data_IF_604301791228
#
_entry.id   IF_604301791228
#
_cell.length_a   1.000
_cell.length_b   1.000
_cell.length_c   1.000
_cell.angle_alpha   90.00
_cell.angle_beta   90.00
_cell.angle_gamma   90.00
#
_symmetry.space_group_name_H-M   'P 1'
#
loop_
_entity.id
_entity.type
_entity.pdbx_description
1 polymer ?
#
# COMPACT_ATOMS: atom_id res chain seq x y z
N UNK A 1 21.18 -15.27 4.90
CA UNK A 1 22.43 -15.10 4.61
C UNK A 1 22.51 -13.67 5.65
N UNK A 2 21.81 -12.37 5.03
CA UNK A 2 22.35 -11.38 5.35
C UNK A 2 22.22 -10.89 7.12
N UNK A 3 21.39 -12.04 7.81
CA UNK A 3 20.82 -11.72 9.19
C UNK A 3 21.89 -12.46 9.53
N UNK A 4 22.55 -13.37 9.33
CA UNK A 4 23.45 -14.01 10.01
C UNK A 4 24.51 -13.37 10.56
N UNK A 5 25.25 -12.36 10.27
CA UNK A 5 26.19 -11.85 11.07
C UNK A 5 25.43 -11.20 12.26
N UNK A 6 24.36 -10.72 12.55
CA UNK A 6 23.94 -10.73 13.72
C UNK A 6 23.76 -8.71 13.94
N UNK A 7 24.40 -8.30 13.06
CA UNK A 7 24.56 -6.48 13.06
C UNK A 7 23.44 -5.83 12.33
N UNK A 8 22.37 -6.54 12.08
CA UNK A 8 21.23 -6.06 11.75
C UNK A 8 20.33 -5.46 12.51
N UNK A 9 20.12 -4.52 12.98
CA UNK A 9 19.26 -4.14 14.23
C UNK A 9 17.56 -4.44 13.86
N UNK A 10 17.17 -3.78 12.42
CA UNK A 10 15.86 -4.06 12.05
C UNK A 10 15.92 -4.29 10.70
N UNK A 11 14.34 -5.23 9.84
CA UNK A 11 14.34 -5.20 8.40
C UNK A 11 12.75 -3.82 8.15
N UNK A 12 12.65 -3.19 7.71
CA UNK A 12 11.76 -2.03 7.26
C UNK A 12 11.41 -3.17 6.02
N UNK A 13 9.90 -3.35 5.52
CA UNK A 13 9.21 -3.38 4.38
C UNK A 13 7.81 -3.33 4.67
N UNK A 14 7.53 -2.76 3.40
CA UNK A 14 6.50 -2.83 2.68
C UNK A 14 5.63 -4.30 3.01
N UNK A 15 4.52 -4.53 3.19
CA UNK A 15 4.23 -5.91 2.79
C UNK A 15 3.47 -6.03 1.08
N UNK A 16 3.40 -5.27 0.55
CA UNK A 16 3.31 -5.19 -1.41
C UNK A 16 4.19 -4.34 -1.23
N UNK A 17 4.57 -4.33 -2.38
CA UNK A 17 5.69 -2.94 -2.82
C UNK A 17 4.89 -2.37 -3.60
N UNK A 18 4.05 -1.08 -3.34
CA UNK A 18 3.61 -0.55 -4.06
C UNK A 18 3.47 0.53 -4.89
N UNK A 19 5.18 1.72 -4.44
CA UNK A 19 5.29 2.14 -5.86
C UNK A 19 6.35 1.85 -7.04
N UNK A 20 6.19 0.60 -7.29
CA UNK A 20 6.97 0.05 -7.88
C UNK A 20 5.95 -1.27 -9.12
N UNK A 21 4.60 -0.81 -9.20
CA UNK A 21 3.82 -2.00 -9.85
C UNK A 21 3.06 -2.97 -9.07
N UNK A 22 2.98 -2.81 -7.65
CA UNK A 22 2.09 -3.53 -6.94
C UNK A 22 2.63 -4.71 -7.07
N UNK A 23 3.76 -5.21 -6.54
CA UNK A 23 4.95 -6.40 -6.13
C UNK A 23 3.97 -7.32 -5.50
N UNK A 24 3.40 -8.30 -5.09
CA UNK A 24 2.52 -9.04 -3.98
C UNK A 24 3.77 -9.65 -3.54
N UNK A 25 3.79 -10.17 -1.96
CA UNK A 25 4.55 -11.00 -1.72
C UNK A 25 4.08 -12.72 -1.95
N UNK A 26 5.07 -13.28 -1.86
CA UNK A 26 5.08 -15.25 -2.70
C UNK A 26 3.99 -15.71 -1.44
N UNK A 27 3.31 -16.96 -1.47
CA UNK A 27 2.77 -16.87 -0.21
C UNK A 27 3.50 -17.45 0.83
N UNK A 28 3.63 -17.41 1.56
CA UNK A 28 4.08 -17.77 3.06
C UNK A 28 5.68 -16.92 3.17
N UNK A 29 5.78 -15.80 2.35
CA UNK A 29 6.78 -15.08 2.26
C UNK A 29 6.70 -14.79 3.99
N UNK A 30 5.84 -13.19 3.90
CA UNK A 30 5.91 -12.82 5.44
C UNK A 30 5.71 -13.44 6.34
N UNK A 31 5.26 -15.12 6.90
CA UNK A 31 5.60 -15.54 7.52
C UNK A 31 7.20 -16.19 7.67
N UNK A 32 7.54 -16.40 6.71
CA UNK A 32 9.39 -17.13 6.63
C UNK A 32 9.96 -15.54 7.17
N UNK A 33 9.72 -14.59 6.87
CA UNK A 33 10.32 -13.00 7.24
C UNK A 33 10.29 -13.02 8.23
N UNK A 34 9.00 -13.32 9.37
CA UNK A 34 8.74 -13.18 10.49
C UNK A 34 9.48 -14.06 11.87
N UNK A 35 9.69 -15.50 10.86
CA UNK A 35 10.28 -16.34 11.87
C UNK A 35 11.55 -15.97 11.73
N UNK A 36 12.46 -15.39 10.15
CA UNK A 36 14.20 -15.24 10.10
C UNK A 36 14.37 -14.29 10.92
N UNK A 37 13.25 -13.05 11.02
CA UNK A 37 13.96 -11.93 12.05
C UNK A 37 13.57 -12.36 13.37
N UNK A 38 13.03 -13.06 13.84
CA UNK A 38 12.82 -13.74 15.45
C UNK A 38 14.23 -14.74 15.64
N UNK A 39 14.22 -15.01 14.81
CA UNK A 39 15.73 -16.19 15.08
C UNK A 39 17.05 -15.42 15.10
N UNK A 40 17.09 -14.29 14.80
CA UNK A 40 18.16 -13.76 14.65
C UNK A 40 18.29 -12.81 15.29
N UNK A 41 16.93 -12.00 16.28
CA UNK A 41 17.08 -11.03 17.18
C UNK A 41 16.80 -10.15 16.41
N UNK A 42 16.55 -9.68 15.48
CA UNK A 42 16.30 -8.39 14.41
C UNK A 42 14.98 -7.86 14.36
N UNK A 43 14.52 -6.63 14.29
CA UNK A 43 13.45 -6.26 14.70
C UNK A 43 12.28 -6.25 13.26
N UNK A 44 11.20 -6.00 13.11
CA UNK A 44 10.37 -6.19 11.88
C UNK A 44 9.64 -5.07 11.94
N UNK A 45 9.76 -4.33 11.01
CA UNK A 45 8.96 -3.19 10.78
C UNK A 45 8.11 -3.03 9.62
N UNK A 46 6.99 -3.11 9.92
CA UNK A 46 6.22 -3.06 8.46
C UNK A 46 5.34 -1.45 7.89
N UNK A 47 5.67 -0.90 7.38
CA UNK A 47 5.51 0.52 6.76
C UNK A 47 4.01 -0.17 5.91
N UNK A 48 2.56 0.45 6.44
CA UNK A 48 1.82 0.17 5.65
C UNK A 48 1.03 1.43 5.34
N UNK A 49 1.70 2.49 4.80
CA UNK A 49 1.74 3.66 4.34
C UNK A 49 0.68 3.46 2.92
N UNK A 50 0.70 2.48 2.41
CA UNK A 50 -0.11 2.67 1.04
C UNK A 50 -0.60 1.21 1.51
N UNK A 51 -0.54 -0.38 2.10
CA UNK A 51 -1.32 -0.89 2.73
C UNK A 51 -2.32 -0.74 3.62
N UNK A 52 -2.35 0.70 4.30
CA UNK A 52 -3.69 0.35 5.30
C UNK A 52 -4.83 0.80 4.86
N UNK A 53 -5.36 0.67 2.88
CA UNK A 53 -6.82 0.57 2.75
C UNK A 53 -7.05 -0.91 2.10
N UNK A 54 -6.25 -1.94 2.86
CA UNK A 54 -6.53 -3.01 2.67
C UNK A 54 -7.98 -3.34 4.08
N UNK A 55 -8.05 -2.79 5.04
CA UNK A 55 -8.84 -3.20 5.94
C UNK A 55 -8.90 -2.06 6.78
N UNK A 56 -9.53 -2.37 8.06
CA UNK A 56 -9.73 -1.16 9.24
C UNK A 56 -8.53 -1.15 9.82
N UNK A 57 -8.00 -2.61 9.79
CA UNK A 57 -6.55 -2.58 10.57
C UNK A 57 -5.54 -2.79 9.80
N UNK A 58 -5.27 -2.67 8.44
CA UNK A 58 -4.66 -2.59 7.36
C UNK A 58 -4.32 -3.59 6.80
N UNK A 59 -2.97 -4.05 6.48
CA UNK A 59 -3.11 -5.12 5.76
C UNK A 59 -2.41 -6.17 6.63
N UNK A 60 -1.80 -5.50 8.01
CA UNK A 60 -1.28 -6.30 8.94
C UNK A 60 -2.50 -6.71 10.18
N UNK A 61 -3.32 -6.41 10.13
CA UNK A 61 -4.86 -6.55 10.31
C UNK A 61 -5.81 -7.68 9.45
N UNK A 62 -5.42 -7.53 8.04
CA UNK A 62 -6.58 -8.79 7.81
C UNK A 62 -5.53 -9.82 7.38
N UNK A 63 -4.10 -9.95 7.74
CA UNK A 63 -3.57 -11.12 7.32
C UNK A 63 -3.03 -11.12 8.51
N UNK A 64 -3.10 -11.18 10.04
CA UNK A 64 -3.01 -11.67 11.37
C UNK A 64 -1.50 -11.30 11.58
N UNK A 65 -0.41 -10.40 10.32
CA UNK A 65 1.03 -10.40 10.90
C UNK A 65 1.18 -9.77 12.15
N UNK A 66 2.39 -10.00 12.61
CA UNK A 66 3.03 -9.81 13.84
C UNK A 66 4.03 -8.97 14.09
N UNK A 67 4.75 -7.51 13.38
CA UNK A 67 5.45 -7.32 13.46
C UNK A 67 5.84 -6.37 15.03
N UNK A 68 7.39 -5.68 15.00
CA UNK A 68 7.58 -5.73 16.55
C UNK A 68 7.08 -3.55 16.01
N UNK A 69 7.10 -3.35 14.85
CA UNK A 69 6.61 -1.84 15.04
C UNK A 69 6.03 -1.64 13.50
N UNK A 70 5.24 -0.81 13.89
CA UNK A 70 4.25 -0.05 12.45
C UNK A 70 4.35 0.87 12.40
N UNK A 71 4.29 1.10 11.25
CA UNK A 71 3.99 2.31 10.59
C UNK A 71 3.56 2.99 9.61
N UNK A 72 2.46 4.09 9.59
CA UNK A 72 1.73 4.25 8.82
C UNK A 72 1.74 6.33 8.67
N UNK A 73 1.23 6.74 7.19
CA UNK A 73 0.83 7.96 6.77
C UNK A 73 0.15 8.18 6.18
N UNK A 74 0.09 9.32 5.07
CA UNK A 74 -0.34 9.57 4.12
C UNK A 74 -2.23 9.80 4.84
N UNK A 75 -3.24 8.64 4.10
CA UNK A 75 -4.41 8.48 4.71
C UNK A 75 -4.78 8.69 5.97
N UNK A 76 -3.44 8.31 6.49
CA UNK A 76 -4.24 7.78 8.19
C UNK A 76 -4.77 8.97 9.21
N UNK A 77 -4.99 10.19 8.68
CA UNK A 77 -5.45 11.44 9.42
C UNK A 77 -6.62 12.18 8.41
N UNK A 78 -7.00 11.45 7.11
CA UNK A 78 -7.95 12.15 6.50
C UNK A 78 -7.36 12.70 5.61
N UNK A 79 -6.26 13.34 5.25
CA UNK A 79 -5.60 13.95 4.13
C UNK A 79 -4.50 15.00 5.13
N UNK A 80 -4.65 15.33 6.53
CA UNK A 80 -4.26 16.27 7.21
C UNK A 80 -2.88 15.69 7.40
N UNK A 81 -1.73 16.50 6.95
CA UNK A 81 -0.33 15.60 7.31
C UNK A 81 -0.08 15.02 8.13
N UNK A 82 0.15 13.73 8.44
CA UNK A 82 0.26 12.87 9.92
C UNK A 82 1.02 12.09 9.18
N UNK A 83 2.13 11.68 10.21
CA UNK A 83 2.20 10.09 10.28
C UNK A 83 2.23 9.59 11.70
N UNK A 84 2.29 8.03 11.89
CA UNK A 84 2.14 7.40 13.31
C UNK A 84 3.07 6.33 13.00
N UNK A 85 3.66 5.91 14.52
CA UNK A 85 4.31 4.81 14.31
C UNK A 85 3.78 4.00 15.27
N UNK A 86 3.70 2.43 15.55
CA UNK A 86 3.37 1.96 16.87
C UNK A 86 4.36 0.61 17.24
N UNK A 87 4.25 -0.04 18.16
CA UNK A 87 5.10 -0.89 18.46
C UNK A 87 4.44 -2.32 19.79
N UNK A 88 5.34 -3.33 19.69
CA UNK A 88 4.48 -4.03 20.94
C UNK A 88 5.11 -3.45 21.98
N UNK A 89 4.71 -3.95 23.34
CA UNK A 89 4.88 -3.81 24.36
C UNK A 89 6.24 -4.28 25.20
N UNK A 90 6.87 -5.44 24.30
CA UNK A 90 8.24 -5.72 24.59
C UNK A 90 9.11 -4.66 24.23
N UNK A 91 8.84 -3.72 23.18
CA UNK A 91 9.50 -2.84 22.62
C UNK A 91 9.81 -1.29 23.40
N UNK A 92 8.32 -1.09 24.09
CA UNK A 92 7.77 -0.14 24.90
C UNK A 92 9.13 -0.55 25.99
N UNK A 93 8.84 -1.54 26.53
CA UNK A 93 9.44 -1.76 28.12
C UNK A 93 11.05 -1.43 27.57
N UNK A 94 12.33 -1.58 26.51
CA UNK A 94 13.06 -2.04 26.04
C UNK A 94 13.32 -0.03 25.80
N UNK A 95 12.48 0.56 25.15
CA UNK A 95 12.57 1.58 25.06
C UNK A 95 12.65 2.70 26.21
N UNK A 96 11.82 2.40 26.88
CA UNK A 96 11.86 2.83 28.35
C UNK A 96 13.25 2.88 29.27
N UNK A 97 13.58 1.27 29.30
CA UNK A 97 14.37 1.33 29.93
C UNK A 97 15.50 2.20 29.61
N UNK A 98 15.97 2.07 28.05
CA UNK A 98 17.03 3.06 27.37
C UNK A 98 16.70 4.41 27.73
N UNK A 99 15.79 5.06 27.32
CA UNK A 99 15.10 6.16 27.91
C UNK A 99 15.88 6.60 29.47
N UNK A 100 15.48 6.21 30.41
CA UNK A 100 15.85 6.18 31.75
C UNK A 100 17.14 6.22 31.96
N UNK A 101 18.17 5.58 31.01
CA UNK A 101 19.71 5.76 30.94
C UNK A 101 20.06 6.70 30.90
N UNK A 102 19.50 7.71 29.94
CA UNK A 102 20.05 8.66 29.56
C UNK A 102 19.91 10.01 30.41
N UNK A 103 20.99 10.55 29.98
CA UNK A 103 20.90 12.18 30.60
C UNK A 103 19.41 12.85 30.22
N UNK A 104 19.45 14.05 31.40
CA UNK A 104 18.53 15.08 31.58
C UNK A 104 18.65 15.83 30.05
N UNK A 105 17.22 16.34 29.49
CA UNK A 105 17.62 16.92 28.90
C UNK A 105 17.47 16.29 27.23
N UNK A 106 17.19 15.19 27.31
CA UNK A 106 17.26 14.12 25.98
C UNK A 106 15.54 14.49 25.54
N UNK A 107 15.30 14.75 24.25
CA UNK A 107 13.82 15.03 23.93
C UNK A 107 12.94 13.79 23.71
N UNK A 108 13.45 12.76 23.89
CA UNK A 108 13.24 11.47 23.37
C UNK A 108 12.85 11.19 22.06
N UNK A 109 11.62 10.58 21.11
CA UNK A 109 11.16 10.68 20.30
C UNK A 109 10.30 11.47 19.76
N UNK A 110 10.63 11.71 18.23
CA UNK A 110 9.48 12.82 17.91
C UNK A 110 10.51 13.89 17.11
N UNK A 111 9.61 15.01 16.62
CA UNK A 111 9.49 16.36 16.00
C UNK A 111 9.54 17.19 16.79
N UNK A 112 9.63 18.23 16.91
CA UNK A 112 8.78 19.94 17.25
C UNK A 112 7.46 19.68 17.27
N UNK A 113 7.03 19.48 15.80
CA UNK A 113 5.51 19.86 15.41
C UNK A 113 5.14 17.97 15.89
N UNK A 114 5.52 17.13 16.42
CA UNK A 114 5.14 15.62 16.61
C UNK A 114 3.80 16.01 17.24
N UNK A 115 2.82 15.07 17.35
CA UNK A 115 1.86 15.49 18.41
C UNK A 115 0.84 16.90 18.65
N UNK A 116 1.04 17.61 17.77
CA UNK A 116 0.48 18.75 17.28
C UNK A 116 -1.46 18.89 17.67
N UNK A 117 -2.02 19.74 18.10
CA UNK A 117 -3.54 19.16 18.38
C UNK A 117 -4.12 19.07 17.36
N UNK A 118 -3.43 19.96 15.93
CA UNK A 118 -4.69 19.79 14.68
C UNK A 118 -4.49 18.22 14.10
N UNK A 119 -3.49 17.69 13.81
CA UNK A 119 -3.21 17.09 13.67
C UNK A 119 -3.47 15.33 14.34
N UNK A 120 -3.17 15.50 15.84
CA UNK A 120 -4.04 14.55 16.99
C UNK A 120 -5.76 14.53 16.96
N UNK A 121 -6.37 15.77 16.26
CA UNK A 121 -7.49 15.73 15.73
C UNK A 121 -8.24 14.80 14.77
N UNK A 122 -7.35 15.41 13.55
CA UNK A 122 -7.78 14.85 12.63
C UNK A 122 -7.34 13.32 12.51
N UNK A 123 -6.60 13.15 13.38
CA UNK A 123 -6.31 11.38 13.19
C UNK A 123 -7.20 10.67 14.15
N UNK A 124 -8.19 11.32 15.37
CA UNK A 124 -9.15 10.64 15.91
C UNK A 124 -10.13 10.58 15.41
N UNK A 125 -10.74 11.80 14.25
CA UNK A 125 -11.56 11.89 13.54
C UNK A 125 -11.67 11.04 12.28
N UNK A 126 -10.45 10.74 11.64
CA UNK A 126 -10.21 9.43 10.51
C UNK A 126 -10.13 8.25 11.23
N UNK A 127 -9.54 7.97 12.51
CA UNK A 127 -9.75 6.54 13.19
C UNK A 127 -11.35 5.96 13.24
N UNK A 128 -12.27 6.97 14.10
CA UNK A 128 -13.56 6.88 14.52
C UNK A 128 -14.45 6.58 13.06
N UNK A 129 -14.45 6.92 12.44
CA UNK A 129 -15.34 7.69 11.12
C UNK A 129 -14.92 7.24 9.84
N UNK A 130 -13.57 6.69 9.61
CA UNK A 130 -12.96 6.85 8.06
C UNK A 130 -12.40 5.01 7.71
N UNK A 131 -11.95 4.64 9.02
CA UNK A 131 -10.84 3.74 8.99
C UNK A 131 -12.47 2.54 10.18
N UNK A 132 -13.08 2.10 9.42
CA UNK A 132 -14.00 1.43 9.56
C UNK A 132 -14.31 0.41 8.26
N UNK A 133 -15.15 -0.84 9.35
CA UNK A 133 -15.38 -1.63 8.15
C UNK A 133 -16.76 -1.56 7.37
N UNK A 134 -17.54 -0.42 7.78
CA UNK A 134 -18.40 0.36 6.66
C UNK A 134 -17.94 0.60 5.66
N UNK A 135 -16.83 1.35 5.71
CA UNK A 135 -16.10 2.13 5.35
C UNK A 135 -15.47 1.44 3.88
N UNK A 136 -14.75 0.62 4.63
CA UNK A 136 -13.87 -0.57 3.60
C UNK A 136 -14.35 -1.30 2.99
N UNK A 137 -15.29 -2.00 3.16
CA UNK A 137 -16.37 -2.95 2.58
C UNK A 137 -16.70 -2.53 1.36
N UNK A 138 -17.61 -1.12 0.94
CA UNK A 138 -17.85 -0.72 0.18
C UNK A 138 -16.43 -0.59 -0.91
N UNK A 139 -14.97 -0.07 -0.47
CA UNK A 139 -14.01 0.51 -0.93
C UNK A 139 -13.53 -1.11 -1.84
N UNK A 140 -13.67 -1.72 -1.00
CA UNK A 140 -13.45 -3.47 -1.33
C UNK A 140 -13.93 -3.91 -2.70
N UNK A 141 -15.49 -3.42 -2.51
CA UNK A 141 -16.52 -4.27 -3.33
C UNK A 141 -15.98 -3.62 -4.80
N UNK A 142 -15.98 -2.23 -4.54
CA UNK A 142 -15.56 -2.07 -5.91
C UNK A 142 -14.33 -1.77 -6.39
N UNK A 143 -13.15 -1.93 -5.79
CA UNK A 143 -11.87 -2.86 -6.28
C UNK A 143 -12.25 -3.98 -7.01
N UNK A 144 -12.83 -5.12 -6.41
CA UNK A 144 -13.14 -6.03 -7.64
C UNK A 144 -14.21 -5.77 -8.43
N UNK A 145 -14.80 -4.81 -8.73
CA UNK A 145 -15.76 -4.44 -9.75
C UNK A 145 -14.82 -4.08 -10.51
N UNK A 146 -13.45 -3.24 -10.33
CA UNK A 146 -12.49 -2.50 -11.23
C UNK A 146 -11.75 -3.96 -12.19
N UNK A 147 -11.31 -4.48 -10.86
CA UNK A 147 -10.32 -5.36 -11.08
C UNK A 147 -10.89 -6.71 -12.04
N UNK A 148 -12.03 -7.39 -11.96
CA UNK A 148 -12.43 -8.63 -12.20
C UNK A 148 -12.72 -8.17 -14.31
N UNK A 149 -13.30 -7.32 -14.07
CA UNK A 149 -13.38 -6.35 -15.84
C UNK A 149 -12.41 -6.54 -16.90
N UNK A 150 -11.37 -5.70 -15.99
CA UNK A 150 -10.15 -5.31 -16.43
C UNK A 150 -9.30 -6.22 -16.83
N UNK A 151 -9.09 -7.73 -15.96
CA UNK A 151 -8.99 -8.84 -16.36
C UNK A 151 -9.26 -9.82 -17.36
N UNK A 152 -10.71 -9.80 -17.71
CA UNK A 152 -11.14 -10.50 -18.62
C UNK A 152 -11.32 -9.71 -19.63
N UNK A 153 -10.86 -8.42 -19.24
CA UNK A 153 -10.79 -7.63 -20.72
C UNK A 153 -9.15 -7.68 -21.26
N UNK A 154 -8.20 -7.92 -20.65
CA UNK A 154 -7.07 -8.24 -20.76
C UNK A 154 -6.62 -9.78 -21.68
N UNK A 155 -7.21 -10.63 -21.07
CA UNK A 155 -7.54 -11.81 -21.66
C UNK A 155 -8.04 -12.07 -22.78
N UNK A 156 -9.41 -11.31 -23.16
CA UNK A 156 -10.36 -11.66 -23.69
C UNK A 156 -9.36 -11.01 -25.76
N UNK A 157 -8.20 -10.44 -25.44
CA UNK A 157 -7.34 -9.72 -26.19
C UNK A 157 -6.25 -10.54 -26.50
N UNK A 158 -5.79 -11.42 -25.51
CA UNK A 158 -4.94 -12.07 -25.70
C UNK A 158 -3.35 -11.47 -24.88
N UNK A 159 -3.94 -10.49 -24.44
CA UNK A 159 -2.54 -9.56 -23.55
C UNK A 159 -2.17 -10.32 -22.54
N UNK A 160 -0.95 -10.42 -22.41
CA UNK A 160 -0.19 -11.01 -21.26
C UNK A 160 -0.12 -9.63 -19.91
N UNK A 161 -1.24 -9.09 -19.87
CA UNK A 161 -1.41 -8.27 -18.74
C UNK A 161 -1.77 -8.84 -17.59
N UNK A 162 -1.05 -8.14 -16.61
CA UNK A 162 -2.12 -8.43 -15.28
C UNK A 162 -2.87 -7.22 -14.81
N UNK A 163 -3.27 -8.08 -13.38
CA UNK A 163 -4.10 -6.59 -12.18
C UNK A 163 -3.93 -7.44 -11.31
N UNK A 164 -3.52 -6.13 -10.42
CA UNK A 164 -3.27 -6.89 -8.97
C UNK A 164 -3.97 -5.99 -8.06
N UNK A 165 -4.51 -6.90 -7.34
CA UNK A 165 -5.60 -6.04 -6.28
C UNK A 165 -5.07 -6.45 -4.69
N UNK A 166 -5.31 -5.09 -3.70
CA UNK A 166 -4.73 -5.07 -2.49
C UNK A 166 -5.79 -4.51 -1.50
N UNK A 167 -6.85 -5.15 -1.51
CA UNK A 167 -7.71 -4.11 -0.54
C UNK A 167 -8.82 -3.23 -1.49
N UNK A 168 -8.23 -1.78 -1.38
CA UNK A 168 -9.24 -0.99 -2.38
C UNK A 168 -8.55 -0.65 -3.00
N UNK A 169 -7.37 -1.46 -3.26
CA UNK A 169 -6.40 -0.33 -4.19
C UNK A 169 -5.92 -1.69 -5.54
N UNK A 170 -5.94 -1.17 -6.52
CA UNK A 170 -6.00 -2.14 -7.74
C UNK A 170 -5.26 -1.48 -8.83
N UNK A 171 -3.83 -2.08 -9.53
CA UNK A 171 -3.37 -1.90 -10.54
C UNK A 171 -3.28 -2.73 -11.49
N UNK A 172 -2.96 -2.24 -12.91
CA UNK A 172 -2.44 -3.21 -13.66
C UNK A 172 -1.25 -2.95 -14.14
N UNK A 173 -0.46 -3.73 -14.90
CA UNK A 173 0.89 -3.70 -15.93
C UNK A 173 0.38 -4.18 -17.33
N UNK A 174 1.53 -3.75 -17.88
CA UNK A 174 1.68 -4.22 -19.34
C UNK A 174 2.36 -5.05 -19.71
N UNK A 175 2.76 -6.33 -18.69
CA UNK A 175 3.46 -7.50 -18.58
C UNK A 175 2.92 -8.81 -17.69
N UNK A 176 2.98 -9.59 -17.60
CA UNK A 176 2.97 -10.83 -16.38
C UNK A 176 3.55 -9.55 -15.34
N UNK A 177 2.75 -10.43 -13.97
CA UNK A 177 2.94 -10.24 -12.56
C UNK A 177 4.41 -10.15 -12.14
N UNK A 178 4.59 -9.03 -12.45
CA UNK A 178 6.12 -9.15 -11.75
C UNK A 178 6.33 -9.26 -10.41
N UNK A 179 7.53 -10.59 -9.45
CA UNK A 179 7.61 -11.42 -8.10
C UNK A 179 8.76 -10.36 -7.85
N UNK A 180 9.28 -9.52 -8.52
CA UNK A 180 10.56 -9.04 -7.69
C UNK A 180 10.64 -7.40 -8.47
N UNK A 181 11.61 -6.30 -7.67
CA UNK A 181 12.02 -5.31 -8.64
C UNK A 181 12.23 -5.09 -9.89
N UNK A 182 13.62 -6.41 -10.35
CA UNK A 182 14.01 -5.66 -11.44
C UNK A 182 12.87 -6.49 -12.38
N UNK A 183 12.17 -7.23 -12.26
CA UNK A 183 10.97 -8.05 -13.49
C UNK A 183 10.02 -6.66 -13.20
N UNK A 184 9.60 -5.78 -12.20
CA UNK A 184 8.83 -5.01 -12.61
C UNK A 184 9.33 -3.95 -13.01
N UNK A 185 10.34 -3.67 -13.11
CA UNK A 185 11.36 -2.31 -13.49
C UNK A 185 11.18 -2.95 -15.43
N UNK A 186 11.44 -3.81 -15.86
CA UNK A 186 11.51 -4.46 -17.03
C UNK A 186 10.04 -4.82 -17.63
N UNK A 187 8.80 -4.17 -16.68
CA UNK A 187 7.82 -4.24 -17.19
C UNK A 187 7.23 -3.17 -17.64
N UNK A 188 7.99 -1.86 -16.89
CA UNK A 188 7.74 -0.68 -17.22
C UNK A 188 7.16 -0.48 -19.20
N UNK A 189 6.34 0.24 -19.36
CA UNK A 189 5.92 1.07 -20.67
C UNK A 189 5.57 2.12 -20.70
N UNK A 190 6.76 3.53 -20.29
CA UNK A 190 6.29 4.73 -20.38
C UNK A 190 5.42 5.27 -20.89
N UNK A 191 5.98 4.96 -22.51
CA UNK A 191 5.19 5.67 -23.06
C UNK A 191 3.55 5.11 -23.65
N UNK A 192 3.29 3.93 -23.32
CA UNK A 192 1.97 3.26 -23.42
C UNK A 192 1.40 4.08 -22.16
N UNK A 193 1.96 4.08 -20.87
CA UNK A 193 1.33 4.52 -19.68
C UNK A 193 1.00 6.23 -19.87
N UNK A 194 1.62 6.61 -20.76
CA UNK A 194 1.72 8.04 -20.82
C UNK A 194 0.33 8.24 -22.11
N UNK A 195 0.43 7.29 -23.23
CA UNK A 195 -0.45 7.38 -24.40
C UNK A 195 -1.89 7.37 -23.18
N UNK A 196 -2.20 5.96 -22.63
CA UNK A 196 -3.52 5.80 -21.76
C UNK A 196 -3.94 6.73 -20.67
N UNK A 197 -2.97 7.73 -20.10
CA UNK A 197 -3.24 8.62 -19.42
C UNK A 197 -3.96 9.73 -20.02
N UNK A 198 -3.18 10.17 -20.87
CA UNK A 198 -3.75 11.23 -22.52
C UNK A 198 -4.72 10.88 -22.49
N UNK A 199 -5.27 10.07 -23.25
CA UNK A 199 -6.38 9.27 -23.42
C UNK A 199 -7.70 9.81 -22.46
N UNK A 200 -7.72 9.13 -20.77
CA UNK A 200 -8.56 9.13 -20.01
C UNK A 200 -8.42 10.14 -19.80
N UNK A 201 -8.08 11.14 -19.55
CA UNK A 201 -7.50 12.55 -19.56
C UNK A 201 -8.64 13.23 -20.14
N UNK A 202 -8.23 13.09 -21.63
CA UNK A 202 -9.58 13.52 -22.60
C UNK A 202 -10.93 13.55 -22.45
N UNK A 203 -11.15 11.99 -21.64
CA UNK A 203 -12.18 11.98 -21.53
C UNK A 203 -13.13 12.30 -20.30
N UNK A 204 -12.47 13.01 -19.51
CA UNK A 204 -12.86 12.87 -18.04
C UNK A 204 -12.59 12.34 -16.97
N UNK A 205 -11.67 11.01 -17.08
CA UNK A 205 -11.37 10.43 -16.18
C UNK A 205 -9.22 10.70 -15.54
N UNK A 206 -9.21 10.76 -14.37
CA UNK A 206 -8.18 11.42 -13.70
C UNK A 206 -7.60 10.16 -13.73
N UNK A 207 -6.49 9.68 -13.70
CA UNK A 207 -5.48 8.62 -13.00
C UNK A 207 -4.37 9.33 -12.49
N UNK A 208 -3.45 8.16 -12.31
CA UNK A 208 -2.44 8.62 -11.89
C UNK A 208 -1.33 8.46 -12.77
N UNK A 209 -0.82 9.67 -12.87
CA UNK A 209 -0.04 9.47 -14.32
C UNK A 209 1.15 9.11 -14.41
N UNK A 210 1.72 8.04 -13.38
CA UNK A 210 2.58 7.34 -13.38
C UNK A 210 2.59 5.91 -12.86
N UNK A 211 2.83 4.86 -13.37
CA UNK A 211 1.73 3.30 -12.84
C UNK A 211 0.30 3.76 -12.59
N UNK A 212 -0.46 1.83 -13.13
CA UNK A 212 -1.74 2.65 -13.61
C UNK A 212 -2.10 2.42 -12.25
N UNK A 213 -1.70 2.53 -11.06
CA UNK A 213 -3.05 2.45 -9.73
C UNK A 213 -3.86 3.54 -9.95
N UNK A 214 -4.92 2.93 -9.29
CA UNK A 214 -6.48 3.02 -8.17
C UNK A 214 -6.54 2.97 -7.01
N UNK A 215 -6.86 3.79 -6.41
CA UNK A 215 -7.55 3.54 -5.05
C UNK A 215 -8.97 3.91 -5.29
N UNK A 216 -10.01 2.96 -4.99
CA UNK A 216 -11.29 3.01 -4.56
C UNK A 216 -11.55 4.19 -3.33
N UNK A 217 -12.14 5.32 -3.42
CA UNK A 217 -12.47 5.72 -2.61
C UNK A 217 -13.67 5.52 -2.05
N UNK A 218 -14.13 5.69 -0.97
CA UNK A 218 -15.45 5.93 0.11
C UNK A 218 -16.87 6.35 -0.62
N UNK A 219 -16.41 7.31 -1.96
CA UNK A 219 -17.35 7.98 -2.73
C UNK A 219 -17.46 7.79 -3.91
N UNK A 220 -16.72 6.78 -3.97
CA UNK A 220 -16.51 6.43 -5.50
C UNK A 220 -17.38 5.54 -6.08
N UNK A 221 -18.82 5.71 -7.29
CA UNK A 221 -19.49 5.24 -8.24
C UNK A 221 -19.35 4.05 -8.79
N UNK A 222 -20.12 3.39 -8.82
CA UNK A 222 -19.66 2.21 -9.91
C UNK A 222 -20.05 2.74 -11.04
N UNK A 223 -20.77 3.93 -11.23
CA UNK A 223 -20.76 4.13 -13.04
C UNK A 223 -19.35 4.78 -13.34
N UNK A 224 -18.48 5.31 -12.17
CA UNK A 224 -17.20 5.82 -12.58
C UNK A 224 -16.44 5.04 -12.76
N UNK A 225 -16.29 3.75 -12.30
CA UNK A 225 -15.37 2.49 -12.39
C UNK A 225 -16.37 1.69 -13.34
N UNK A 226 -17.20 1.62 -13.51
CA UNK A 226 -17.19 1.42 -15.21
C UNK A 226 -17.39 1.59 -16.25
N UNK A 227 -17.75 3.27 -16.08
CA UNK A 227 -16.80 4.01 -17.23
C UNK A 227 -15.07 4.15 -17.42
N UNK A 228 -14.14 3.68 -16.58
CA UNK A 228 -12.96 3.45 -16.55
C UNK A 228 -12.59 2.41 -17.65
N UNK A 229 -13.59 1.10 -16.70
CA UNK A 229 -13.21 0.24 -17.61
C UNK A 229 -13.42 -0.11 -19.07
N UNK A 230 -14.54 0.70 -19.25
CA UNK A 230 -14.82 1.16 -20.52
C UNK A 230 -14.21 1.60 -21.87
N UNK A 231 -13.71 2.62 -21.16
CA UNK A 231 -12.63 3.43 -22.02
C UNK A 231 -11.09 2.82 -22.29
N UNK A 232 -10.82 1.83 -20.93
CA UNK A 232 -9.59 1.30 -21.20
C UNK A 232 -9.44 0.26 -22.36
N UNK A 233 -11.16 -0.23 -22.33
CA UNK A 233 -11.44 -1.02 -23.55
C UNK A 233 -11.51 -0.78 -24.71
N UNK A 234 -11.88 0.98 -24.83
CA UNK A 234 -11.71 1.68 -26.43
C UNK A 234 -10.18 2.25 -26.83
N UNK A 235 -9.57 2.52 -25.65
CA UNK A 235 -8.17 2.86 -25.92
C UNK A 235 -7.30 1.44 -26.46
N UNK A 236 -7.12 -0.10 -25.67
CA UNK A 236 -7.26 -0.74 -26.53
C UNK A 236 -7.66 -1.29 -28.05
N UNK A 237 -8.80 -0.46 -28.73
CA UNK A 237 -9.15 -0.98 -30.02
C UNK A 237 -8.62 -0.14 -30.81
N UNK A 238 -7.84 1.26 -30.24
CA UNK A 238 -7.42 2.23 -31.12
C UNK A 238 -5.89 2.47 -31.03
N UNK A 239 -5.43 1.48 -29.88
CA UNK A 239 -3.37 1.06 -30.24
C UNK A 239 -3.25 -0.08 -31.22
N UNK A 240 -2.50 -0.11 -32.01
CA UNK A 240 -1.99 -1.49 -32.50
C UNK A 240 -0.42 -1.70 -31.48
N UNK A 241 -0.98 -2.64 -30.45
CA UNK A 241 -0.16 -3.26 -29.82
C UNK A 241 0.79 -4.61 -30.01
#
# INVERSE_FOLDING_TARGET
AALAAGDIAAVLYEPVMTNIGMVLPEAGYLGALREITRRHGTLLIIDETHTLSSGPAGYAGEHALQPDFWVCGKAIAGGVPCAVYGFTSEIEARMRAVLASREAGHSGMGTTLAGNALTLAALEAALLHLHTSATHAPMQAGARRLAMPLQALFAARGLPWHVSRVGARVEFGFAPAPRNGSEAEAAMRPVLEQALHLWLLNRGLIVTPFHNMMLIAPMQTNDAIDALVSEIGAFLDEVSL
#
